data_IF_087400842978
#
_entry.id   IF_087400842978
#
_cell.length_a   1.000
_cell.length_b   1.000
_cell.length_c   1.000
_cell.angle_alpha   90.00
_cell.angle_beta   90.00
_cell.angle_gamma   90.00
#
_symmetry.space_group_name_H-M   'P 1'
#
loop_
_entity.id
_entity.type
_entity.pdbx_description
1 polymer ?
#
# COMPACT_ATOMS: atom_id res chain seq x y z
N UNK A 1 12.44 1.03 -10.84
CA UNK A 1 12.74 -0.45 -9.92
C UNK A 1 12.56 -1.61 -11.19
N UNK A 2 11.34 -1.24 -11.18
CA UNK A 2 10.31 -2.06 -12.59
C UNK A 2 11.53 -2.76 -13.57
N UNK A 3 11.98 -1.41 -14.34
CA UNK A 3 12.55 -1.54 -15.64
C UNK A 3 14.07 -1.86 -14.89
N UNK A 4 15.01 -1.49 -14.21
CA UNK A 4 16.13 -2.11 -13.68
C UNK A 4 15.73 -3.94 -13.30
N UNK A 5 14.61 -4.54 -13.24
CA UNK A 5 14.59 -5.95 -12.98
C UNK A 5 13.92 -6.48 -14.08
N UNK A 6 13.57 -6.06 -14.93
CA UNK A 6 13.04 -6.32 -16.02
C UNK A 6 14.96 -6.65 -17.16
N UNK A 7 15.32 -5.65 -17.20
CA UNK A 7 16.92 -5.54 -17.36
C UNK A 7 17.75 -6.59 -17.07
N UNK A 8 17.69 -6.77 -15.59
CA UNK A 8 19.02 -7.84 -14.49
C UNK A 8 18.07 -9.58 -15.32
N UNK A 9 16.72 -9.58 -15.44
CA UNK A 9 16.08 -10.79 -15.96
C UNK A 9 16.34 -11.19 -17.18
N UNK A 10 16.79 -10.12 -18.18
CA UNK A 10 17.18 -10.54 -19.23
C UNK A 10 18.65 -10.69 -19.66
N UNK A 11 19.26 -9.98 -18.55
CA UNK A 11 21.28 -10.32 -18.87
C UNK A 11 20.98 -11.79 -17.95
N UNK A 12 20.14 -12.16 -17.17
CA UNK A 12 20.10 -13.52 -16.34
C UNK A 12 19.61 -14.88 -17.38
N UNK A 13 18.93 -14.43 -18.40
CA UNK A 13 18.53 -15.34 -19.26
C UNK A 13 19.35 -15.75 -19.80
N UNK A 14 20.11 -14.72 -20.35
CA UNK A 14 21.35 -15.29 -21.16
C UNK A 14 22.34 -15.65 -20.59
N UNK A 15 22.66 -15.44 -19.52
CA UNK A 15 23.63 -16.16 -18.45
C UNK A 15 23.25 -17.94 -18.56
N UNK A 16 22.23 -18.18 -18.04
CA UNK A 16 21.31 -19.56 -17.80
C UNK A 16 21.41 -20.05 -19.07
N UNK A 17 21.34 -19.45 -20.48
CA UNK A 17 21.48 -20.11 -22.02
C UNK A 17 22.56 -20.71 -21.88
N UNK A 18 23.60 -19.58 -21.76
CA UNK A 18 24.80 -20.13 -22.50
C UNK A 18 25.31 -20.74 -21.58
N UNK A 19 25.08 -21.23 -20.58
CA UNK A 19 25.54 -22.30 -19.02
C UNK A 19 24.76 -23.21 -19.66
N UNK A 20 23.95 -23.64 -20.54
CA UNK A 20 23.33 -24.87 -21.38
C UNK A 20 22.01 -25.13 -20.09
N UNK A 21 21.41 -24.12 -19.05
CA UNK A 21 20.37 -23.78 -18.50
C UNK A 21 19.11 -23.19 -19.28
N UNK A 22 18.01 -24.10 -18.29
CA UNK A 22 16.84 -23.51 -18.62
C UNK A 22 16.17 -22.76 -17.34
N UNK A 23 15.66 -21.16 -17.40
CA UNK A 23 14.63 -20.73 -15.84
C UNK A 23 13.76 -19.88 -16.83
N UNK A 24 12.98 -19.87 -16.14
CA UNK A 24 11.44 -19.08 -16.45
C UNK A 24 11.70 -17.93 -15.62
N UNK A 25 11.65 -16.73 -15.56
CA UNK A 25 11.82 -16.08 -15.24
C UNK A 25 10.69 -14.50 -15.23
N UNK A 26 9.76 -14.51 -14.55
CA UNK A 26 8.76 -13.07 -14.34
C UNK A 26 9.19 -12.03 -13.60
N UNK A 27 8.56 -10.85 -14.41
CA UNK A 27 9.02 -9.33 -13.65
C UNK A 27 7.36 -8.72 -13.59
N UNK A 28 6.83 -8.70 -12.56
CA UNK A 28 5.20 -8.15 -12.71
C UNK A 28 5.68 -6.75 -11.73
N UNK A 29 5.04 -5.73 -12.98
CA UNK A 29 5.13 -4.46 -12.29
C UNK A 29 3.83 -4.02 -11.26
N UNK A 30 4.13 -3.89 -9.86
CA UNK A 30 3.45 -3.65 -8.72
C UNK A 30 2.56 -2.33 -8.96
N UNK A 31 3.15 -1.42 -9.79
CA UNK A 31 2.91 -0.09 -9.63
C UNK A 31 2.44 0.56 -7.44
N UNK A 32 3.17 0.22 -7.10
CA UNK A 32 2.98 0.22 -5.57
C UNK A 32 3.84 0.11 -4.53
N UNK A 33 3.54 0.47 -3.57
CA UNK A 33 4.52 0.50 -2.42
C UNK A 33 4.34 -0.13 -0.86
N UNK A 34 5.26 -0.84 -0.27
CA UNK A 34 5.29 -1.03 1.39
C UNK A 34 4.08 -2.69 1.18
N UNK A 35 3.03 -2.83 1.88
CA UNK A 35 2.32 -3.55 2.46
C UNK A 35 1.72 -3.89 0.68
N UNK A 36 1.29 -2.89 0.02
CA UNK A 36 0.65 -3.21 -0.64
C UNK A 36 1.12 -4.02 -1.70
N UNK A 37 2.42 -3.85 -1.94
CA UNK A 37 3.20 -5.66 -2.50
C UNK A 37 3.78 -6.63 -1.79
N UNK A 38 4.10 -6.64 -0.67
CA UNK A 38 4.65 -6.72 0.39
C UNK A 38 3.36 -8.11 0.10
N UNK A 39 2.28 -8.12 1.06
CA UNK A 39 1.41 -8.92 1.47
C UNK A 39 0.53 -9.87 0.21
N UNK A 40 0.83 -9.45 -1.17
CA UNK A 40 0.19 -10.48 -2.38
C UNK A 40 1.72 -11.03 -2.67
N UNK A 41 2.69 -10.81 -2.45
CA UNK A 41 4.22 -11.21 -2.59
C UNK A 41 4.06 -12.43 -1.83
N UNK A 42 3.30 -12.42 -0.07
CA UNK A 42 3.54 -13.23 0.94
C UNK A 42 2.59 -14.62 0.12
N UNK A 43 1.69 -14.32 -0.39
CA UNK A 43 0.42 -15.38 -0.54
C UNK A 43 0.84 -15.58 -1.73
N UNK A 44 1.47 -14.72 -2.70
CA UNK A 44 2.40 -15.66 -4.21
C UNK A 44 3.37 -16.92 -3.61
N UNK A 45 3.96 -16.57 -2.71
CA UNK A 45 4.90 -18.06 -2.09
C UNK A 45 3.88 -18.88 -1.68
N UNK A 46 3.11 -18.31 -0.83
CA UNK A 46 2.14 -19.37 -0.18
C UNK A 46 1.47 -20.47 -1.46
N UNK A 47 0.87 -19.89 -2.36
CA UNK A 47 0.05 -20.32 -3.56
C UNK A 47 0.94 -21.37 -4.09
N UNK A 48 2.61 -20.87 -4.21
CA UNK A 48 3.39 -21.93 -5.09
C UNK A 48 4.02 -23.00 -3.81
N UNK A 49 4.17 -23.02 -2.62
CA UNK A 49 4.01 -23.98 -1.49
C UNK A 49 2.63 -25.04 -1.68
N UNK A 50 1.50 -24.52 -1.97
CA UNK A 50 0.55 -25.39 -2.72
C UNK A 50 0.60 -26.04 -3.74
N UNK A 51 1.24 -25.41 -4.73
CA UNK A 51 1.72 -25.98 -6.12
C UNK A 51 0.43 -25.42 -7.14
N UNK A 52 0.14 -24.38 -7.02
CA UNK A 52 -0.25 -23.26 -7.82
C UNK A 52 0.69 -23.12 -8.71
N UNK A 53 0.27 -22.94 -10.08
CA UNK A 53 1.06 -22.73 -11.11
C UNK A 53 1.61 -21.40 -11.28
N UNK A 54 2.45 -20.95 -11.96
CA UNK A 54 3.33 -19.44 -12.61
C UNK A 54 2.37 -18.46 -12.94
N UNK A 55 1.48 -19.01 -14.03
CA UNK A 55 0.40 -18.43 -14.46
C UNK A 55 -0.35 -17.83 -13.94
N UNK A 56 -1.21 -18.57 -13.26
CA UNK A 56 -2.39 -18.70 -11.84
C UNK A 56 -1.70 -17.79 -10.63
N UNK A 57 -0.39 -17.68 -10.41
CA UNK A 57 0.26 -17.08 -9.28
C UNK A 57 0.44 -15.71 -9.95
N UNK A 58 0.58 -15.19 -11.12
CA UNK A 58 0.52 -14.13 -12.01
C UNK A 58 -0.31 -13.51 -11.96
N UNK A 59 -1.74 -14.14 -12.52
CA UNK A 59 -2.60 -13.76 -12.59
C UNK A 59 -3.48 -13.02 -11.26
N UNK A 60 -3.24 -13.81 -9.98
CA UNK A 60 -3.38 -13.66 -8.62
C UNK A 60 -2.61 -12.11 -8.37
N UNK A 61 -1.53 -11.48 -8.56
CA UNK A 61 -0.65 -10.56 -8.42
C UNK A 61 -1.70 -9.64 -9.17
N UNK A 62 -1.43 -9.68 -10.88
CA UNK A 62 -2.37 -8.67 -11.92
C UNK A 62 -3.67 -7.79 -11.09
N UNK A 63 -3.78 -9.42 -10.65
CA UNK A 63 -5.69 -8.63 -9.86
C UNK A 63 -5.63 -8.11 -8.93
N UNK A 64 -4.27 -8.60 -7.87
CA UNK A 64 -4.27 -8.08 -6.53
C UNK A 64 -3.83 -6.18 -7.08
N UNK A 65 -2.74 -6.28 -7.83
CA UNK A 65 -2.30 -4.85 -7.90
C UNK A 65 -2.95 -3.79 -8.91
N UNK A 66 -4.25 -3.91 -9.63
CA UNK A 66 -4.96 -3.33 -9.76
C UNK A 66 -6.49 -3.16 -9.20
N UNK A 67 -6.28 -3.39 -8.03
CA UNK A 67 -7.76 -3.25 -7.30
C UNK A 67 -6.86 -2.76 -5.75
N UNK A 68 -5.79 -2.39 -5.40
CA UNK A 68 -5.18 -2.42 -4.22
C UNK A 68 -4.82 -1.13 -4.37
N UNK A 69 -5.29 -0.46 -3.04
CA UNK A 69 -5.43 0.98 -2.67
C UNK A 69 -4.96 0.96 -1.22
N UNK A 70 -3.83 1.95 -0.86
CA UNK A 70 -3.73 2.50 0.54
C UNK A 70 -4.05 3.54 0.57
N UNK A 71 -5.18 3.91 1.79
CA UNK A 71 -5.15 5.35 2.56
C UNK A 71 -4.24 5.57 4.00
N UNK A 72 -4.14 5.99 3.71
CA UNK A 72 -3.28 6.75 5.36
C UNK A 72 -3.20 8.58 5.18
N UNK A 73 -3.00 8.66 6.78
CA UNK A 73 -2.96 10.05 7.50
C UNK A 73 -1.55 10.10 7.76
N UNK A 74 -0.59 11.10 7.07
CA UNK A 74 0.91 11.10 8.17
C UNK A 74 0.47 12.28 8.95
N UNK A 75 1.08 12.27 9.96
CA UNK A 75 1.09 12.99 11.27
C UNK A 75 1.93 14.29 10.73
N UNK A 76 2.73 14.38 10.32
CA UNK A 76 3.51 15.63 10.06
C UNK A 76 3.31 15.85 7.88
N UNK A 77 3.24 16.92 7.50
CA UNK A 77 3.46 17.24 6.14
C UNK A 77 4.91 17.85 6.03
N UNK A 78 5.98 17.95 6.67
CA UNK A 78 7.29 17.84 6.50
C UNK A 78 7.72 17.37 5.56
N UNK A 79 7.85 15.99 5.37
CA UNK A 79 8.80 15.16 4.76
C UNK A 79 7.83 14.67 3.29
N UNK A 80 5.97 15.30 2.88
CA UNK A 80 5.29 14.68 2.04
C UNK A 80 5.77 15.75 1.25
N UNK A 81 5.79 17.12 1.91
CA UNK A 81 6.46 18.32 1.18
C UNK A 81 7.68 18.31 0.52
N UNK A 82 8.35 18.01 1.31
CA UNK A 82 9.97 17.41 0.54
C UNK A 82 9.89 16.51 -0.55
N UNK A 83 8.98 15.45 -0.51
CA UNK A 83 9.03 13.95 -1.27
C UNK A 83 8.64 14.58 -2.80
N UNK A 84 8.13 15.26 -3.11
CA UNK A 84 7.61 15.74 -4.21
C UNK A 84 6.34 14.48 -4.38
N UNK A 85 6.27 13.70 -4.04
CA UNK A 85 5.64 12.13 -4.26
C UNK A 85 4.08 12.65 -3.87
N UNK A 86 3.82 13.40 -3.73
CA UNK A 86 2.26 13.78 -3.49
C UNK A 86 1.73 15.21 -4.12
N UNK A 87 1.39 15.03 -5.37
CA UNK A 87 1.19 16.64 -6.50
C UNK A 87 0.29 17.22 -5.58
N UNK A 88 -0.84 16.86 -4.41
CA UNK A 88 -1.51 17.52 -3.96
C UNK A 88 -0.94 18.29 -2.40
N UNK A 89 0.16 17.72 -2.38
CA UNK A 89 1.05 18.55 -1.23
C UNK A 89 1.41 20.10 -1.85
N UNK A 90 1.43 20.23 -2.81
CA UNK A 90 0.90 21.57 -3.23
C UNK A 90 0.20 21.80 -2.80
N UNK A 91 -1.22 21.91 -2.77
CA UNK A 91 -2.23 22.24 -1.98
C UNK A 91 -2.61 22.97 -1.20
N UNK A 92 -1.05 22.16 -0.17
CA UNK A 92 -1.27 22.35 1.36
C UNK A 92 0.14 23.73 1.13
N UNK A 93 0.13 24.58 0.23
CA UNK A 93 0.95 25.50 0.58
C UNK A 93 0.63 26.96 1.37
N UNK A 94 -0.07 27.29 1.66
CA UNK A 94 -0.65 27.56 3.16
C UNK A 94 -0.88 27.04 4.28
N UNK A 95 -0.63 28.05 5.34
CA UNK A 95 -0.94 27.77 7.11
C UNK A 95 -2.28 27.18 7.15
N UNK A 96 -2.40 26.00 7.52
CA UNK A 96 -3.51 25.63 7.61
C UNK A 96 -3.27 24.58 9.29
N UNK A 97 -2.58 25.15 10.38
CA UNK A 97 -2.57 24.93 11.28
C UNK A 97 -3.97 23.43 11.73
N UNK A 98 -2.84 21.74 12.15
CA UNK A 98 -4.05 21.57 12.29
C UNK A 98 -4.66 20.39 11.19
N UNK A 99 -4.26 20.59 10.13
CA UNK A 99 -5.54 20.02 8.88
C UNK A 99 -4.00 18.77 8.58
N UNK A 100 -4.55 17.91 8.15
CA UNK A 100 -4.03 16.14 7.84
C UNK A 100 -4.39 15.44 6.80
N UNK A 101 -3.79 15.57 5.61
CA UNK A 101 -4.92 15.11 4.39
C UNK A 101 -4.74 13.72 4.91
N UNK A 102 -5.76 13.32 3.84
CA UNK A 102 -6.01 11.85 4.46
C UNK A 102 -5.74 11.29 2.89
N UNK A 103 -4.64 10.73 2.78
CA UNK A 103 -3.87 9.94 1.16
C UNK A 103 -3.78 8.69 0.52
N UNK A 104 -4.79 9.05 -0.74
CA UNK A 104 -5.13 7.49 -1.49
C UNK A 104 -3.71 7.22 -2.34
N UNK A 105 -3.56 6.14 -2.35
CA UNK A 105 -2.30 5.82 -3.76
C UNK A 105 -3.20 4.61 -4.02
N UNK A 106 -3.35 4.44 -5.48
CA UNK A 106 -4.08 3.43 -6.69
C UNK A 106 -3.08 3.82 -7.61
N UNK A 107 -2.76 2.61 -8.06
CA UNK A 107 -2.27 2.72 -9.74
C UNK A 107 -1.06 3.27 -9.87
N UNK A 108 -0.12 3.71 -8.72
CA UNK A 108 0.94 4.25 -8.61
C UNK A 108 0.96 5.85 -8.20
N UNK A 109 -0.63 6.28 -8.48
CA UNK A 109 -0.73 7.44 -8.28
C UNK A 109 -1.24 8.24 -6.70
N UNK A 110 -1.06 9.44 -6.37
CA UNK A 110 -1.18 9.91 -4.73
C UNK A 110 -2.11 10.95 -5.19
N UNK A 111 -3.20 10.53 -4.13
CA UNK A 111 -4.08 11.96 -4.68
C UNK A 111 -4.51 12.24 -2.83
N UNK A 112 -4.78 13.11 -2.41
CA UNK A 112 -5.69 14.14 -1.21
C UNK A 112 -7.10 13.40 -1.41
N UNK A 113 -7.54 12.86 -0.59
CA UNK A 113 -8.96 12.68 -0.92
C UNK A 113 -9.73 13.59 0.00
N UNK A 114 -9.44 13.52 1.08
CA UNK A 114 -10.01 14.52 2.20
C UNK A 114 -9.03 14.89 3.21
N UNK A 115 -9.23 16.46 3.62
CA UNK A 115 -8.41 17.58 4.53
C UNK A 115 -8.85 17.15 6.06
N UNK A 116 -8.53 16.08 7.07
CA UNK A 116 -9.40 16.00 8.09
C UNK A 116 -8.59 17.26 9.25
N UNK A 117 -9.53 17.90 9.86
CA UNK A 117 -8.85 18.88 10.83
C UNK A 117 -8.88 18.30 12.13
N UNK A 118 -8.11 18.00 12.79
CA UNK A 118 -7.94 17.78 14.29
C UNK A 118 -7.86 16.01 14.53
N UNK A 119 -6.50 15.79 15.09
CA UNK A 119 -6.20 14.20 15.49
C UNK A 119 -7.31 13.54 15.75
N UNK A 120 -7.86 14.08 17.00
CA UNK A 120 -9.40 13.20 17.42
C UNK A 120 -10.39 13.00 16.23
N UNK A 121 -10.60 13.32 15.16
CA UNK A 121 -11.15 12.67 14.12
C UNK A 121 -10.56 11.81 12.51
N UNK A 122 -9.20 11.37 13.18
CA UNK A 122 -8.71 10.89 12.02
C UNK A 122 -9.36 9.09 11.98
N UNK A 123 -9.70 8.43 12.93
CA UNK A 123 -9.87 7.61 13.37
C UNK A 123 -11.18 7.01 12.77
N UNK A 124 -12.18 8.15 12.77
CA UNK A 124 -13.65 8.26 12.21
C UNK A 124 -13.83 8.73 11.05
N UNK A 125 -12.98 9.39 10.23
CA UNK A 125 -12.53 9.61 8.57
C UNK A 125 -12.73 8.47 7.53
N UNK A 126 -11.00 7.80 8.23
CA UNK A 126 -10.33 6.46 7.71
C UNK A 126 -11.36 5.73 7.91
N UNK A 127 -12.47 4.95 9.24
CA UNK A 127 -13.28 4.15 9.14
C UNK A 127 -14.40 5.02 7.71
N UNK A 128 -14.97 5.54 7.71
CA UNK A 128 -15.68 6.11 6.99
C UNK A 128 -15.37 6.13 5.57
N UNK A 129 -14.20 6.44 5.30
CA UNK A 129 -13.57 6.35 4.39
C UNK A 129 -13.06 4.78 3.53
N UNK A 130 -12.82 3.93 4.68
CA UNK A 130 -12.74 2.47 4.12
C UNK A 130 -13.66 2.01 4.43
N UNK A 131 -15.08 2.20 4.85
CA UNK A 131 -16.72 1.74 4.28
C UNK A 131 -16.85 2.17 3.23
N UNK A 132 -16.63 3.10 2.53
CA UNK A 132 -16.95 3.64 1.12
C UNK A 132 -16.02 3.08 -0.51
N UNK A 133 -15.08 2.57 0.40
CA UNK A 133 -13.75 1.90 -0.77
C UNK A 133 -13.63 0.62 -0.93
N UNK A 134 -13.28 0.25 0.72
CA UNK A 134 -13.13 -1.42 0.70
C UNK A 134 -14.27 -2.43 -0.22
N UNK A 135 -13.80 -3.14 -1.10
CA UNK A 135 -14.86 -4.11 -1.86
C UNK A 135 -15.30 -5.10 -0.61
N UNK A 136 -16.56 -5.51 -0.17
CA UNK A 136 -16.86 -6.18 1.08
C UNK A 136 -16.45 -7.68 0.99
N UNK A 137 -15.79 -7.91 2.10
CA UNK A 137 -15.24 -9.18 2.79
C UNK A 137 -14.36 -9.84 2.24
N UNK A 138 -13.70 -8.93 1.72
CA UNK A 138 -11.95 -8.81 1.23
C UNK A 138 -11.26 -8.14 2.30
N UNK A 139 -9.94 -8.92 2.44
CA UNK A 139 -8.79 -8.75 3.88
C UNK A 139 -8.37 -7.62 3.75
N UNK A 140 -8.24 -7.09 4.41
CA UNK A 140 -7.65 -5.63 4.43
C UNK A 140 -6.18 -5.82 5.68
N UNK A 141 -5.25 -4.67 5.77
CA UNK A 141 -4.04 -4.52 6.09
C UNK A 141 -3.98 -3.55 7.03
N UNK A 142 -3.27 -3.18 8.45
CA UNK A 142 -3.39 -1.88 8.80
C UNK A 142 -1.87 -1.57 8.29
N UNK A 143 -1.68 -0.17 8.43
CA UNK A 143 -0.33 0.71 8.04
C UNK A 143 0.15 1.44 9.29
N UNK A 144 1.05 1.37 9.68
CA UNK A 144 1.48 1.84 11.02
C UNK A 144 2.65 2.72 11.15
N UNK A 145 2.92 3.71 11.64
CA UNK A 145 4.26 4.52 11.76
C UNK A 145 4.63 3.68 12.86
N UNK A 146 6.12 4.83 13.59
CA UNK A 146 6.24 4.51 15.08
C UNK A 146 5.30 4.41 16.08
N UNK A 147 4.54 5.33 16.04
CA UNK A 147 3.24 5.36 17.32
C UNK A 147 2.77 4.08 16.49
N UNK A 148 1.54 3.39 17.62
CA UNK A 148 0.71 2.44 17.11
C UNK A 148 -0.69 2.90 17.75
N UNK A 149 -0.53 4.22 18.59
CA UNK A 149 -2.22 4.42 19.46
C UNK A 149 -2.83 4.06 18.34
N UNK A 150 -3.05 5.35 17.37
CA UNK A 150 -4.25 5.71 16.04
C UNK A 150 -4.15 4.16 15.10
N UNK A 151 -3.79 3.47 15.46
CA UNK A 151 -3.66 2.34 14.24
C UNK A 151 -4.42 1.53 15.14
N UNK A 152 -4.04 0.91 16.40
CA UNK A 152 -4.98 -0.07 17.34
C UNK A 152 -6.29 0.90 17.28
N UNK A 153 -6.71 1.78 17.61
CA UNK A 153 -7.90 2.35 17.79
C UNK A 153 -8.76 2.27 16.17
N UNK A 154 -8.27 2.13 15.41
CA UNK A 154 -8.56 2.06 13.81
C UNK A 154 -8.62 0.94 13.34
N UNK A 155 -8.25 -0.31 13.69
CA UNK A 155 -8.44 -1.77 13.89
C UNK A 155 -9.03 -2.39 14.54
N UNK A 156 -9.46 -1.58 15.97
CA UNK A 156 -10.32 -1.59 16.67
C UNK A 156 -11.53 -1.50 16.15
N UNK A 157 -12.20 -0.12 15.54
CA UNK A 157 -13.47 -0.07 14.96
C UNK A 157 -13.34 -0.51 13.52
N UNK A 158 -12.56 -0.86 13.04
CA UNK A 158 -12.54 -1.41 11.34
C UNK A 158 -12.60 -2.99 12.07
N UNK A 159 -12.62 -3.72 12.68
CA UNK A 159 -12.82 -4.94 13.41
C UNK A 159 -14.86 -4.94 13.63
N UNK A 160 -14.98 -4.34 14.80
CA UNK A 160 -16.27 -3.91 15.15
C UNK A 160 -17.25 -3.46 13.92
N UNK A 161 -17.00 -2.82 12.92
CA UNK A 161 -17.07 -2.29 11.83
C UNK A 161 -17.86 -3.33 10.74
N UNK A 162 -16.58 -4.33 10.08
CA UNK A 162 -16.56 -5.43 9.55
C UNK A 162 -16.76 -6.48 10.14
N UNK A 163 -16.81 -6.82 11.03
CA UNK A 163 -17.02 -8.22 11.61
C UNK A 163 -15.77 -9.21 11.44
N UNK A 164 -14.68 -8.64 11.31
CA UNK A 164 -13.48 -9.25 11.11
C UNK A 164 -12.22 -8.60 11.32
N UNK A 165 -10.92 -9.09 11.98
CA UNK A 165 -10.16 -8.26 11.78
C UNK A 165 -8.95 -8.21 10.84
N UNK A 166 -7.78 -7.45 10.70
CA UNK A 166 -6.83 -7.17 9.98
C UNK A 166 -6.28 -8.35 10.04
N UNK A 167 -5.75 -9.01 8.55
CA UNK A 167 -4.94 -10.35 8.16
C UNK A 167 -3.39 -9.88 8.43
N UNK A 168 -2.98 -8.46 8.81
CA UNK A 168 -1.67 -7.79 8.89
C UNK A 168 -1.91 -6.85 9.59
N UNK A 169 -0.67 -6.45 10.18
CA UNK A 169 -0.69 -4.71 10.57
C UNK A 169 1.03 -4.62 9.73
N UNK A 170 1.35 -3.78 9.19
CA UNK A 170 2.81 -3.76 8.26
C UNK A 170 3.34 -1.86 9.06
N UNK A 171 4.39 -2.56 9.71
CA UNK A 171 5.16 -0.72 9.98
C UNK A 171 5.70 -0.45 8.74
N UNK A 172 5.64 1.25 8.50
CA UNK A 172 6.92 1.42 7.34
C UNK A 172 7.90 1.37 7.44
N UNK A 173 8.86 1.26 6.17
CA UNK A 173 10.18 1.21 6.05
C UNK A 173 10.92 2.35 5.97
N UNK A 174 12.24 2.14 6.07
CA UNK A 174 13.01 3.46 6.18
C UNK A 174 12.22 4.49 4.70
N UNK A 175 12.55 3.81 4.30
CA UNK A 175 12.27 4.48 2.35
C UNK A 175 10.85 5.04 2.31
N UNK A 176 9.53 4.56 2.74
CA UNK A 176 8.32 5.41 3.19
C UNK A 176 8.24 6.38 4.13
N UNK A 177 9.08 6.17 5.69
CA UNK A 177 9.33 7.12 6.46
C UNK A 177 9.99 8.36 5.70
N UNK A 178 10.84 8.01 4.87
CA UNK A 178 11.50 9.39 4.12
C UNK A 178 10.42 10.60 3.73
N UNK A 179 9.64 9.92 2.95
CA UNK A 179 8.75 10.51 1.74
C UNK A 179 7.39 10.97 2.92
N UNK A 180 6.64 10.23 3.56
CA UNK A 180 5.73 10.05 4.53
C UNK A 180 5.75 10.48 5.60
N UNK A 181 7.19 10.86 6.65
CA UNK A 181 7.30 10.83 7.88
C UNK A 181 7.18 9.77 8.41
N UNK A 182 8.24 9.44 9.53
CA UNK A 182 7.85 8.47 10.37
C UNK A 182 6.86 8.29 11.33
N UNK A 183 5.58 8.69 11.66
CA UNK A 183 4.37 8.37 11.95
C UNK A 183 3.36 8.60 11.11
N UNK A 184 2.51 7.89 11.01
CA UNK A 184 1.58 7.34 9.80
C UNK A 184 0.68 6.60 10.58
N UNK A 185 -0.91 6.11 10.39
CA UNK A 185 -1.94 5.96 10.13
C UNK A 185 -2.73 5.16 9.08
N UNK A 186 -3.04 4.23 8.61
CA UNK A 186 -3.71 3.84 7.24
C UNK A 186 -4.24 2.52 7.22
N UNK A 187 -4.56 1.86 6.05
CA UNK A 187 -4.56 0.73 5.86
C UNK A 187 -4.51 0.62 4.35
N UNK A 188 -4.40 -0.17 3.85
CA UNK A 188 -4.31 -1.32 2.31
C UNK A 188 -5.58 -2.45 2.02
N UNK A 189 -6.25 -2.39 1.04
CA UNK A 189 -7.52 -2.55 0.82
C UNK A 189 -7.67 -2.90 -0.61
N UNK A 190 -8.63 -3.94 -0.68
CA UNK A 190 -8.90 -4.21 -2.28
C UNK A 190 -10.24 -3.06 -2.63
N UNK A 191 -10.06 -2.01 -3.24
CA UNK A 191 -10.88 -1.16 -3.95
C UNK A 191 -11.62 -1.65 -4.52
N UNK A 192 -13.25 -0.87 -4.40
CA UNK A 192 -13.99 -1.08 -5.42
C UNK A 192 -13.68 -0.79 -6.92
N UNK A 193 -13.66 -1.68 -7.53
CA UNK A 193 -13.42 -0.83 -8.78
C UNK A 193 -15.04 -0.56 -9.76
N UNK A 194 -14.73 0.39 -10.26
CA UNK A 194 -15.35 1.47 -10.58
C UNK A 194 -16.00 1.11 -12.22
#
# INVERSE_FOLDING_TARGET
>A
TYKNALSAADEFKKEIKESGGSMRIYVVDSKNYTGVYGYPVMQAALKAQKGETPDEIIDYLKEWFDCAEVHFVPMTLKYVKKSGRVTAAAAFAGELLGLRPLIKIAGGISTVIEKIRGEKNIVSKLLADAERSMTPKTPYIMVKGSESALTDELAAEMTRKFGYPPEYTVQIGAAVACNAGHNVVGFIIRGIQK
#
